data_IF_793804165917
#
_entry.id   IF_793804165917
#
_cell.length_a   1.000
_cell.length_b   1.000
_cell.length_c   1.000
_cell.angle_alpha   90.00
_cell.angle_beta   90.00
_cell.angle_gamma   90.00
#
_symmetry.space_group_name_H-M   'P 1'
#
loop_
_entity.id
_entity.type
_entity.pdbx_description
1 polymer ?
#
# COMPACT_ATOMS: atom_id res chain seq x y z
N UNK A 1 67.87 -8.13 33.48
CA UNK A 1 66.73 -6.20 33.64
C UNK A 1 66.14 -6.36 32.75
N UNK A 2 64.54 -5.73 32.92
CA UNK A 2 64.13 -5.26 31.77
C UNK A 2 64.59 -4.68 30.33
N UNK A 3 64.15 -4.69 29.70
CA UNK A 3 63.00 -3.54 28.98
C UNK A 3 63.44 -3.70 27.21
N UNK A 4 61.58 -3.65 27.75
CA UNK A 4 60.42 -3.42 26.88
C UNK A 4 60.36 -3.74 25.41
N UNK A 5 59.37 -4.84 24.97
CA UNK A 5 59.15 -4.73 23.60
C UNK A 5 58.49 -3.57 22.68
N UNK A 6 59.22 -2.90 22.06
CA UNK A 6 58.37 -2.27 20.77
C UNK A 6 57.13 -2.83 20.10
N UNK A 7 55.64 -3.27 20.46
CA UNK A 7 54.56 -3.42 19.78
C UNK A 7 53.99 -2.25 19.36
N UNK A 8 54.47 -2.23 18.10
CA UNK A 8 53.49 -1.33 16.83
C UNK A 8 52.58 -1.54 16.63
N UNK A 9 51.58 -0.93 17.67
CA UNK A 9 50.08 -1.21 17.25
C UNK A 9 49.68 -0.26 15.77
N UNK A 10 49.82 -0.60 14.64
CA UNK A 10 49.22 -0.15 13.78
C UNK A 10 47.46 -0.43 13.47
N UNK A 11 47.04 1.16 14.42
CA UNK A 11 45.53 1.21 14.40
C UNK A 11 45.57 1.66 12.42
N UNK A 12 44.50 0.45 12.46
CA UNK A 12 44.01 0.34 10.56
C UNK A 12 42.89 1.13 11.37
N UNK A 13 42.99 2.67 10.52
CA UNK A 13 41.60 3.09 10.79
C UNK A 13 40.78 2.61 9.38
N UNK A 14 39.93 1.65 9.51
CA UNK A 14 38.84 1.69 8.98
C UNK A 14 38.04 2.50 8.32
N UNK A 15 38.23 3.18 7.02
CA UNK A 15 37.34 4.37 6.94
C UNK A 15 35.85 3.94 6.78
N UNK A 16 35.06 4.54 7.89
CA UNK A 16 33.72 4.72 7.40
C UNK A 16 33.05 4.70 6.28
N UNK A 17 33.38 3.51 5.37
CA UNK A 17 32.20 4.01 4.02
C UNK A 17 31.36 5.39 4.32
N UNK A 18 31.27 6.20 4.08
CA UNK A 18 30.30 7.25 4.24
C UNK A 18 28.70 6.59 3.76
N UNK A 19 28.02 6.62 4.55
CA UNK A 19 26.36 5.74 4.39
C UNK A 19 25.68 7.21 3.74
N UNK A 20 25.77 7.04 2.76
CA UNK A 20 24.39 8.20 2.12
C UNK A 20 23.22 7.85 2.54
N UNK A 21 23.17 9.07 2.95
CA UNK A 21 21.53 8.86 3.87
C UNK A 21 20.49 9.05 3.05
N UNK A 22 19.59 8.11 3.34
CA UNK A 22 18.38 8.16 2.11
C UNK A 22 17.45 9.16 2.37
N UNK A 23 17.74 10.22 2.87
CA UNK A 23 16.98 11.58 3.17
C UNK A 23 16.52 11.48 2.01
N UNK A 24 17.20 12.02 1.02
CA UNK A 24 17.10 12.87 -0.20
C UNK A 24 15.91 11.90 -1.08
N UNK A 25 14.80 10.82 -0.95
CA UNK A 25 14.62 10.44 -1.81
C UNK A 25 12.98 10.94 -2.13
N UNK A 26 12.78 11.18 -3.17
CA UNK A 26 11.61 11.84 -4.05
C UNK A 26 10.17 10.70 -3.79
N UNK A 27 9.33 10.94 -3.00
CA UNK A 27 8.21 10.28 -2.57
C UNK A 27 7.19 10.07 -3.40
N UNK A 28 6.50 9.38 -3.68
CA UNK A 28 5.00 9.62 -4.46
C UNK A 28 4.14 10.19 -3.55
N UNK A 29 3.44 11.24 -4.31
CA UNK A 29 2.11 12.15 -3.49
C UNK A 29 1.49 11.49 -4.01
N UNK A 30 -0.38 11.25 -4.19
CA UNK A 30 -1.29 11.35 -5.00
C UNK A 30 -2.44 12.19 -4.96
N UNK A 31 -2.47 12.93 -3.95
CA UNK A 31 -3.37 14.45 -3.49
C UNK A 31 -2.57 15.13 -2.41
N UNK A 32 -2.75 16.21 -2.09
CA UNK A 32 -2.96 16.99 -1.27
C UNK A 32 -4.05 17.37 -0.37
N UNK A 33 -5.02 17.20 -0.93
CA UNK A 33 -6.35 17.08 0.02
C UNK A 33 -6.27 16.32 0.71
N UNK A 34 -7.37 16.55 1.54
CA UNK A 34 -7.85 16.00 2.67
C UNK A 34 -9.21 14.99 2.42
N UNK A 35 -8.94 13.93 2.15
CA UNK A 35 -10.54 12.95 2.63
C UNK A 35 -11.49 13.38 2.98
N UNK A 36 -12.21 13.45 1.64
CA UNK A 36 -13.76 13.99 2.70
C UNK A 36 -14.97 12.88 2.30
N UNK A 37 -15.10 11.72 1.91
CA UNK A 37 -15.69 10.14 1.46
C UNK A 37 -16.06 10.06 2.99
N UNK A 38 -17.13 9.83 3.36
CA UNK A 38 -17.65 9.41 4.60
C UNK A 38 -18.68 8.38 4.18
N UNK A 39 -18.60 7.92 2.61
CA UNK A 39 -19.51 6.56 2.70
C UNK A 39 -19.14 6.12 0.83
N UNK A 40 -19.04 4.88 0.83
CA UNK A 40 -19.24 3.84 -0.40
C UNK A 40 -20.07 3.24 -0.46
N UNK A 41 -20.68 3.33 -1.96
CA UNK A 41 -21.74 1.90 -2.36
C UNK A 41 -21.30 1.02 -1.90
N UNK A 42 -22.13 0.04 -0.83
CA UNK A 42 -21.49 -1.34 -0.70
C UNK A 42 -23.10 -2.06 -1.13
N UNK A 43 -22.06 -3.64 -1.43
CA UNK A 43 -23.67 -4.74 -1.54
C UNK A 43 -24.30 -5.12 -0.15
N UNK A 44 -23.40 -5.24 0.75
CA UNK A 44 -23.50 -5.56 1.93
C UNK A 44 -22.39 -5.05 3.18
N UNK A 45 -22.38 -5.40 4.39
CA UNK A 45 -21.67 -5.02 5.52
C UNK A 45 -20.17 -5.31 4.92
N UNK A 46 -20.17 -6.25 4.15
CA UNK A 46 -18.64 -6.93 4.20
C UNK A 46 -18.05 -6.83 2.64
N UNK A 47 -18.74 -6.16 1.52
CA UNK A 47 -18.07 -6.34 0.65
C UNK A 47 -19.04 -4.81 -0.30
N UNK A 48 -17.62 -4.46 -0.70
CA UNK A 48 -18.13 -2.69 -1.50
C UNK A 48 -18.44 -2.85 -3.32
N UNK A 49 -19.33 -2.11 -3.45
CA UNK A 49 -20.05 -2.17 -4.69
C UNK A 49 -18.96 -1.57 -5.85
N UNK A 50 -18.47 -2.10 -6.85
CA UNK A 50 -17.78 -1.81 -7.75
C UNK A 50 -18.52 -1.94 -8.82
N UNK A 51 -18.25 -0.23 -9.71
CA UNK A 51 -19.21 -0.17 -10.81
C UNK A 51 -18.89 -0.80 -11.84
N UNK A 52 -17.32 -0.38 -12.04
CA UNK A 52 -16.44 -0.16 -13.43
C UNK A 52 -14.94 -1.26 -13.41
N UNK A 53 -14.50 -1.57 -14.44
CA UNK A 53 -13.77 -2.51 -14.79
C UNK A 53 -12.41 -1.55 -15.16
N UNK A 54 -11.20 -1.33 -14.74
CA UNK A 54 -10.53 -0.62 -15.17
C UNK A 54 -9.76 -1.13 -16.66
N UNK A 55 -9.53 -0.41 -17.61
CA UNK A 55 -8.75 -0.67 -19.13
C UNK A 55 -7.35 -0.24 -18.98
N UNK A 56 -6.90 0.38 -17.40
CA UNK A 56 -5.26 0.29 -17.82
C UNK A 56 -4.91 -0.85 -16.97
N UNK A 57 -3.70 -1.52 -17.64
CA UNK A 57 -3.31 -2.50 -17.02
C UNK A 57 -2.40 -2.03 -15.72
N UNK A 58 -2.08 -0.97 -15.17
CA UNK A 58 -1.22 -0.75 -14.20
C UNK A 58 -1.65 -0.38 -12.87
N UNK A 59 -3.65 -0.20 -13.18
CA UNK A 59 -4.27 0.24 -12.27
C UNK A 59 -4.39 -1.17 -10.97
N UNK A 60 -4.20 -0.56 -9.64
CA UNK A 60 -4.11 -1.78 -8.55
C UNK A 60 -3.03 -2.43 -8.86
N UNK A 61 -2.29 -2.19 -10.07
CA UNK A 61 -0.51 -3.53 -9.96
C UNK A 61 0.64 -2.92 -9.80
N UNK A 62 0.63 -1.47 -9.68
CA UNK A 62 1.96 -0.88 -9.18
C UNK A 62 1.54 0.14 -8.26
N UNK A 63 2.62 0.57 -7.76
CA UNK A 63 2.26 1.64 -6.46
C UNK A 63 2.05 2.94 -6.94
N UNK A 64 2.31 3.37 -8.28
CA UNK A 64 2.24 4.55 -8.59
C UNK A 64 -0.10 4.78 -8.95
N UNK A 65 -0.42 3.68 -9.27
CA UNK A 65 -1.85 3.52 -9.33
C UNK A 65 -2.75 2.38 -8.37
N UNK A 66 -2.40 2.84 -6.90
CA UNK A 66 -2.89 1.86 -6.13
C UNK A 66 -4.75 2.61 -6.24
N UNK A 67 -5.58 1.52 -5.78
CA UNK A 67 -6.74 1.54 -5.25
C UNK A 67 -6.93 2.10 -4.44
N UNK A 68 -7.70 3.88 -4.58
CA UNK A 68 -7.45 4.86 -3.44
C UNK A 68 -9.24 4.73 -2.52
N UNK A 69 -8.95 4.04 -1.28
CA UNK A 69 -9.87 3.88 -0.69
C UNK A 69 -10.12 4.63 0.70
N UNK A 70 -9.49 5.73 0.60
CA UNK A 70 -9.36 7.14 1.56
C UNK A 70 -10.78 7.30 1.85
N UNK A 71 -10.98 7.30 3.41
CA UNK A 71 -12.30 8.23 4.05
C UNK A 71 -12.33 9.14 4.71
N UNK A 72 -12.68 10.25 5.28
CA UNK A 72 -12.79 10.66 5.90
C UNK A 72 -11.73 10.61 7.49
N UNK A 73 -11.94 9.50 8.00
CA UNK A 73 -10.93 8.65 8.91
C UNK A 73 -10.27 7.57 8.36
N UNK A 74 -9.24 7.36 8.73
CA UNK A 74 -8.41 6.05 8.67
C UNK A 74 -8.44 4.60 8.86
N UNK A 75 -9.20 4.70 9.75
CA UNK A 75 -9.72 3.77 10.25
C UNK A 75 -10.87 3.16 9.17
N UNK A 76 -11.52 4.18 8.62
CA UNK A 76 -12.83 3.62 7.81
C UNK A 76 -11.98 3.39 6.76
N UNK A 77 -11.03 3.77 5.80
CA UNK A 77 -10.61 3.51 4.89
C UNK A 77 -9.96 2.36 4.87
N UNK A 78 -9.16 1.79 6.40
CA UNK A 78 -8.56 0.49 6.23
C UNK A 78 -9.53 -0.91 6.55
N UNK A 79 -11.16 -0.46 6.91
CA UNK A 79 -11.89 -1.37 6.68
C UNK A 79 -12.47 -1.79 5.48
N UNK A 80 -12.22 -0.58 4.66
CA UNK A 80 -12.81 -0.47 2.96
C UNK A 80 -12.03 -1.89 2.10
N UNK A 81 -10.33 -2.22 2.74
CA UNK A 81 -9.99 -2.84 2.29
C UNK A 81 -10.08 -4.36 2.01
N UNK A 82 -10.64 -5.25 3.40
CA UNK A 82 -11.71 -6.01 3.14
C UNK A 82 -13.05 -6.19 2.57
N UNK A 83 -13.68 -5.14 2.19
CA UNK A 83 -14.62 -5.06 1.59
C UNK A 83 -14.18 -4.67 -0.02
N UNK A 84 -13.55 -4.14 -0.16
CA UNK A 84 -12.51 -4.02 -1.78
C UNK A 84 -12.53 -4.92 -2.39
N UNK A 85 -11.78 -6.24 -1.53
CA UNK A 85 -10.98 -7.34 -2.35
C UNK A 85 -12.18 -8.25 -1.85
N UNK A 86 -13.12 -8.97 -0.85
CA UNK A 86 -14.45 -9.35 -0.95
C UNK A 86 -15.52 -8.65 -2.20
N UNK A 87 -15.71 -7.76 -3.15
CA UNK A 87 -15.83 -7.18 -4.06
C UNK A 87 -15.17 -7.95 -5.69
N UNK A 88 -14.10 -8.34 -5.38
CA UNK A 88 -13.61 -8.75 -6.75
C UNK A 88 -13.98 -10.52 -6.56
N UNK A 89 -13.97 -10.74 -8.10
CA UNK A 89 -14.47 -12.11 -9.00
C UNK A 89 -13.13 -12.44 -9.93
N UNK A 90 -13.15 -13.45 -10.11
CA UNK A 90 -12.37 -14.29 -11.16
C UNK A 90 -13.20 -13.66 -12.69
N UNK A 91 -12.79 -13.42 -13.96
CA UNK A 91 -12.99 -13.49 -15.47
C UNK A 91 -14.74 -14.20 -15.37
N UNK A 92 -14.74 -15.49 -15.01
CA UNK A 92 -16.08 -16.28 -15.01
C UNK A 92 -16.52 -15.90 -13.82
N UNK A 93 -16.67 -15.21 -12.85
CA UNK A 93 -17.59 -15.01 -11.40
C UNK A 93 -16.16 -15.91 -10.33
N UNK A 94 -15.78 -16.90 -10.21
CA UNK A 94 -14.98 -17.35 -9.29
C UNK A 94 -14.49 -16.68 -8.17
N UNK A 95 -14.57 -17.36 -7.10
CA UNK A 95 -14.07 -16.33 -5.80
C UNK A 95 -12.85 -16.51 -5.99
N UNK A 96 -12.45 -15.15 -5.25
CA UNK A 96 -11.10 -14.83 -5.31
C UNK A 96 -10.59 -14.71 -3.79
N UNK A 97 -9.19 -15.36 -3.12
CA UNK A 97 -8.47 -15.59 -2.02
C UNK A 97 -7.48 -14.73 -1.83
N UNK A 98 -7.64 -14.14 -0.89
CA UNK A 98 -6.19 -13.13 -0.57
C UNK A 98 -6.02 -13.43 0.83
N UNK A 99 -4.10 -12.74 0.84
CA UNK A 99 -3.52 -12.79 2.10
C UNK A 99 -2.90 -11.03 1.73
N UNK A 100 -2.98 -10.88 2.66
CA UNK A 100 -1.38 -9.55 3.77
C UNK A 100 -0.60 -9.59 3.18
N UNK A 101 0.07 -9.47 2.19
CA UNK A 101 1.71 -9.42 1.89
C UNK A 101 2.76 -8.86 2.72
N UNK A 102 2.74 -7.54 2.85
CA UNK A 102 3.17 -6.82 3.24
C UNK A 102 3.21 -5.26 2.88
N UNK A 103 3.11 -4.16 4.51
CA UNK A 103 3.00 -2.90 4.17
C UNK A 103 3.99 -2.55 3.11
N UNK A 104 3.86 -1.82 2.05
CA UNK A 104 5.19 -1.17 1.27
C UNK A 104 4.38 0.19 0.83
N UNK A 105 5.73 0.83 0.32
CA UNK A 105 6.10 1.89 -0.62
C UNK A 105 5.60 2.97 0.52
N UNK A 106 6.08 3.79 0.83
CA UNK A 106 6.20 4.97 1.76
C UNK A 106 5.93 6.26 0.50
N UNK A 107 4.94 6.74 0.87
CA UNK A 107 4.20 7.71 0.54
C UNK A 107 3.97 9.22 1.17
N UNK A 108 3.76 10.35 0.46
CA UNK A 108 3.33 11.46 1.11
C UNK A 108 1.61 11.19 1.19
N UNK A 109 1.31 11.78 2.30
CA UNK A 109 -0.51 12.00 2.16
C UNK A 109 -0.24 13.14 3.57
N UNK A 110 -1.07 13.84 3.67
CA UNK A 110 -2.04 15.33 4.58
C UNK A 110 -3.20 14.11 5.40
N UNK A 111 -3.34 12.87 5.07
CA UNK A 111 -4.39 11.58 5.74
C UNK A 111 -4.03 11.29 6.30
N UNK A 112 -2.55 11.00 6.50
CA UNK A 112 -1.84 10.12 7.63
C UNK A 112 -1.54 10.61 9.23
N UNK A 113 -2.09 12.15 9.27
CA UNK A 113 -1.99 12.57 10.31
C UNK A 113 -3.36 11.73 11.53
N UNK A 114 -3.12 11.41 12.31
CA UNK A 114 -3.91 11.37 13.26
C UNK A 114 -3.68 12.22 14.11
N UNK A 115 -4.95 13.43 13.89
CA UNK A 115 -5.49 14.72 14.93
C UNK A 115 -4.62 14.79 16.23
N UNK A 116 -4.62 13.63 16.74
CA UNK A 116 -4.93 13.30 18.72
C UNK A 116 -3.79 12.76 18.73
N UNK A 117 -2.85 12.57 18.21
CA UNK A 117 -1.65 11.74 18.57
C UNK A 117 -0.16 12.35 18.07
N UNK A 118 -0.43 12.07 16.73
CA UNK A 118 0.91 11.97 15.75
C UNK A 118 0.77 12.64 14.51
N UNK A 119 1.35 13.60 14.03
CA UNK A 119 1.54 14.26 12.48
C UNK A 119 2.68 13.50 11.74
N UNK A 120 1.78 12.21 11.25
CA UNK A 120 2.57 12.27 9.80
C UNK A 120 2.37 12.34 8.41
N UNK A 121 2.96 13.19 7.77
CA UNK A 121 2.88 13.58 5.92
C UNK A 121 3.25 12.27 5.47
N UNK A 122 3.60 10.62 6.34
CA UNK A 122 3.66 9.71 5.52
C UNK A 122 2.65 8.56 5.45
N UNK A 123 1.60 7.92 4.72
CA UNK A 123 1.49 6.58 4.67
C UNK A 123 2.11 5.56 4.03
N UNK A 124 2.07 4.06 4.08
CA UNK A 124 2.40 3.31 3.47
C UNK A 124 1.54 2.38 3.06
N UNK A 125 1.18 2.05 1.79
CA UNK A 125 0.17 1.29 0.74
C UNK A 125 0.14 0.00 1.37
N UNK A 126 -0.63 -1.00 1.55
CA UNK A 126 -1.48 -2.14 1.76
C UNK A 126 -1.05 -3.14 0.34
N UNK A 127 -0.88 -4.46 0.63
CA UNK A 127 -0.14 -4.88 -0.03
C UNK A 127 -0.85 -6.22 -0.07
N UNK A 128 -1.65 -6.68 -1.07
CA UNK A 128 -2.34 -7.94 -1.06
C UNK A 128 -2.05 -9.00 -2.32
N UNK A 129 -1.81 -10.23 -2.02
CA UNK A 129 -1.80 -11.37 -3.02
C UNK A 129 -3.11 -11.35 -3.25
N UNK A 130 -3.76 -11.46 -4.24
CA UNK A 130 -4.72 -11.97 -4.72
C UNK A 130 -4.91 -13.49 -6.19
N UNK A 131 -5.62 -14.54 -5.73
CA UNK A 131 -5.46 -15.45 -6.49
C UNK A 131 -6.98 -16.09 -6.45
N UNK A 132 -6.97 -17.34 -7.49
CA UNK A 132 -8.37 -18.03 -7.36
C UNK A 132 -7.93 -19.09 -8.36
N UNK A 133 -8.24 -19.69 -8.20
CA UNK A 133 -8.20 -21.39 -8.91
C UNK A 133 -7.73 -21.67 -10.08
N UNK A 134 -8.65 -20.72 -10.77
CA UNK A 134 -7.90 -20.75 -12.53
C UNK A 134 -6.99 -19.96 -12.66
N UNK A 135 -6.67 -18.83 -11.83
CA UNK A 135 -5.47 -17.78 -12.29
C UNK A 135 -4.30 -18.62 -12.11
N UNK A 136 -3.17 -18.37 -13.27
CA UNK A 136 -2.17 -19.01 -13.21
C UNK A 136 -0.86 -18.51 -12.04
N UNK A 137 -1.20 -17.27 -11.83
CA UNK A 137 0.45 -16.57 -11.29
C UNK A 137 -0.94 -15.41 -10.28
N UNK A 138 -0.09 -15.90 -8.89
CA UNK A 138 -0.80 -14.56 -7.94
C UNK A 138 -0.59 -12.95 -8.48
N UNK A 139 -1.78 -12.29 -8.08
CA UNK A 139 -1.74 -10.97 -8.48
C UNK A 139 -1.51 -10.35 -7.36
N UNK A 140 -0.56 -9.31 -7.21
CA UNK A 140 -0.66 -7.70 -6.07
C UNK A 140 -1.64 -7.01 -6.45
N UNK A 141 -2.01 -6.57 -5.56
CA UNK A 141 -2.88 -5.58 -5.30
C UNK A 141 -2.48 -4.50 -4.39
N UNK A 142 -2.24 -3.22 -5.07
CA UNK A 142 -2.02 -1.83 -4.14
C UNK A 142 -2.69 -1.67 -3.41
N UNK A 143 -2.88 -0.82 -2.32
CA UNK A 143 -4.25 -0.30 -1.60
C UNK A 143 -3.49 0.95 -0.98
N UNK A 144 -4.31 1.63 -1.55
CA UNK A 144 -4.39 2.90 -0.29
C UNK A 144 -5.65 3.36 0.49
N UNK A 145 -5.40 3.39 1.50
CA UNK A 145 -6.21 3.44 3.11
C UNK A 145 -6.76 5.00 3.21
N UNK A 146 -5.68 5.72 2.88
CA UNK A 146 -5.75 7.02 3.26
C UNK A 146 -6.37 8.18 2.46
N UNK A 147 -5.86 8.26 0.65
CA UNK A 147 -6.13 9.29 0.07
C UNK A 147 -7.70 8.52 -0.60
N UNK A 148 -8.65 9.77 -0.53
CA UNK A 148 -9.78 9.33 -1.08
C UNK A 148 -9.33 9.30 -3.11
N UNK A 149 -10.38 8.34 -3.48
CA UNK A 149 -9.64 8.89 -5.45
C UNK A 149 -10.82 7.41 -5.78
N UNK A 150 -9.87 7.32 -6.91
CA UNK A 150 -10.88 6.10 -8.04
C UNK A 150 -10.85 5.16 -7.32
N UNK A 151 -12.06 4.34 -7.32
CA UNK A 151 -12.32 2.60 -6.84
C UNK A 151 -13.12 2.03 -8.05
N UNK A 152 -11.85 1.29 -8.74
CA UNK A 152 -12.17 0.71 -9.78
C UNK A 152 -12.03 -1.30 -9.58
N UNK A 153 -12.23 -2.12 -10.55
CA UNK A 153 -11.58 -3.52 -10.47
C UNK A 153 -10.26 -3.39 -11.51
N UNK A 154 -9.66 -4.24 -11.07
CA UNK A 154 -8.24 -4.62 -11.65
C UNK A 154 -8.27 -5.24 -12.97
N UNK A 155 -7.77 -5.15 -14.44
CA UNK A 155 -8.02 -5.62 -15.30
C UNK A 155 -7.69 -7.12 -15.03
N UNK A 156 -8.62 -8.22 -15.51
CA UNK A 156 -8.85 -9.45 -15.20
C UNK A 156 -9.32 -9.88 -13.91
N UNK A 157 -9.99 -9.15 -13.23
CA UNK A 157 -11.31 -9.19 -12.63
C UNK A 157 -12.39 -9.00 -13.10
N UNK A 158 -13.33 -8.86 -12.38
CA UNK A 158 -14.94 -8.72 -12.45
C UNK A 158 -15.41 -8.32 -11.00
N UNK A 159 -15.90 -7.47 -11.14
CA UNK A 159 -16.66 -6.85 -9.81
C UNK A 159 -17.92 -7.99 -9.57
N UNK A 160 -18.24 -8.39 -8.29
CA UNK A 160 -19.29 -8.93 -7.62
C UNK A 160 -20.74 -7.91 -8.05
N UNK A 161 -21.80 -8.81 -8.29
CA UNK A 161 -22.88 -8.19 -8.80
C UNK A 161 -24.04 -8.38 -7.61
N UNK A 162 -23.65 -9.03 -6.39
CA UNK A 162 -24.57 -9.03 -4.97
C UNK A 162 -24.18 -10.13 -4.09
#
# INVERSE_FOLDING_TARGET
MRFYYNVVILLVLSGCAKYQSKFNRKYISYTKELSTRTEIPQINDSTMLISVVSEDMEYARVPSKPVMLGMATRKEGAENIEKYLNALTGLNGEEVFYKKFSPCCPFKTVNAADEKYFKSDFGLLEMYKVYHHTLNDTIIIYLNLYDEGLIQAPKGFKARKN
#
